data_IF_059382604773
#
_entry.id   IF_059382604773
#
_cell.length_a   1.000
_cell.length_b   1.000
_cell.length_c   1.000
_cell.angle_alpha   90.00
_cell.angle_beta   90.00
_cell.angle_gamma   90.00
#
_symmetry.space_group_name_H-M   'P 1'
#
loop_
_entity.id
_entity.type
_entity.pdbx_description
1 polymer ?
#
# COMPACT_ATOMS: atom_id res chain seq x y z
N UNK A 1 -58.11 -44.16 9.53
CA UNK A 1 -56.83 -44.25 9.03
C UNK A 1 -55.83 -42.74 9.93
N UNK A 2 -54.81 -43.45 11.04
CA UNK A 2 -54.05 -42.77 11.13
C UNK A 2 -52.91 -42.42 10.65
N UNK A 3 -52.52 -41.04 10.42
CA UNK A 3 -51.29 -41.22 9.60
C UNK A 3 -50.02 -41.24 11.08
N UNK A 4 -49.17 -42.23 9.66
CA UNK A 4 -47.66 -42.71 10.48
C UNK A 4 -46.51 -41.87 10.91
N UNK A 5 -46.76 -41.86 11.61
CA UNK A 5 -45.41 -40.68 12.43
C UNK A 5 -44.20 -41.21 11.43
N UNK A 6 -43.85 -39.69 10.64
CA UNK A 6 -43.08 -39.37 9.24
C UNK A 6 -41.63 -39.52 10.67
N UNK A 7 -40.65 -40.53 9.94
CA UNK A 7 -39.43 -40.46 10.51
C UNK A 7 -38.57 -39.36 11.24
N UNK A 8 -37.96 -38.74 12.12
CA UNK A 8 -37.72 -37.71 12.24
C UNK A 8 -36.02 -37.61 11.61
N UNK A 9 -36.30 -37.07 10.65
CA UNK A 9 -35.10 -37.13 9.73
C UNK A 9 -33.76 -36.81 10.22
N UNK A 10 -33.65 -35.57 11.50
CA UNK A 10 -33.05 -34.99 12.09
C UNK A 10 -32.34 -35.72 12.97
N UNK A 11 -32.31 -37.55 12.92
CA UNK A 11 -31.66 -38.41 13.76
C UNK A 11 -30.92 -39.16 13.30
N UNK A 12 -30.55 -38.74 12.14
CA UNK A 12 -29.48 -39.64 10.73
C UNK A 12 -28.12 -39.13 11.15
N UNK A 13 -27.23 -39.64 11.13
CA UNK A 13 -25.62 -39.23 11.76
C UNK A 13 -25.46 -38.23 10.77
N UNK A 14 -25.53 -38.59 9.50
CA UNK A 14 -25.29 -38.16 8.09
C UNK A 14 -25.84 -36.49 8.11
N UNK A 15 -26.82 -36.58 8.93
CA UNK A 15 -27.14 -35.00 8.54
C UNK A 15 -26.40 -34.50 9.57
N UNK A 16 -25.66 -34.84 10.61
CA UNK A 16 -24.44 -34.05 11.73
C UNK A 16 -23.41 -33.60 10.80
N UNK A 17 -22.72 -34.49 10.02
CA UNK A 17 -22.02 -34.41 9.48
C UNK A 17 -21.79 -33.79 7.79
N UNK A 18 -22.60 -33.52 7.19
CA UNK A 18 -23.24 -32.63 6.39
C UNK A 18 -22.73 -31.57 6.75
N UNK A 19 -23.60 -31.21 7.59
CA UNK A 19 -24.07 -29.79 8.46
C UNK A 19 -22.39 -29.38 8.93
N UNK A 20 -21.66 -30.20 9.65
CA UNK A 20 -20.37 -29.58 10.54
C UNK A 20 -19.58 -29.54 9.04
N UNK A 21 -19.42 -30.27 7.88
CA UNK A 21 -18.72 -30.27 6.04
C UNK A 21 -19.42 -28.80 5.82
N UNK A 22 -20.32 -28.07 5.99
CA UNK A 22 -20.89 -26.79 5.20
C UNK A 22 -20.56 -25.98 5.78
N UNK A 23 -20.35 -25.93 7.17
CA UNK A 23 -20.31 -25.08 8.48
C UNK A 23 -18.24 -24.99 7.86
N UNK A 24 -17.71 -25.87 8.10
CA UNK A 24 -16.25 -25.80 8.02
C UNK A 24 -16.07 -25.30 6.55
N UNK A 25 -16.60 -25.28 5.54
CA UNK A 25 -16.42 -25.04 4.19
C UNK A 25 -16.66 -23.54 3.91
N UNK A 26 -18.06 -23.14 4.84
CA UNK A 26 -18.23 -21.74 4.79
C UNK A 26 -17.49 -20.87 5.58
N UNK A 27 -17.28 -21.14 6.89
CA UNK A 27 -16.07 -20.60 7.61
C UNK A 27 -14.60 -20.68 7.09
N UNK A 28 -14.20 -21.69 6.05
CA UNK A 28 -13.15 -21.78 5.35
C UNK A 28 -13.03 -20.54 4.03
N UNK A 29 -14.11 -20.61 3.29
CA UNK A 29 -14.31 -19.54 2.31
C UNK A 29 -14.33 -18.11 3.06
N UNK A 30 -15.45 -18.07 4.35
CA UNK A 30 -15.72 -16.67 4.18
C UNK A 30 -14.00 -16.19 5.33
N UNK A 31 -13.56 -16.82 5.93
CA UNK A 31 -12.05 -16.60 6.16
C UNK A 31 -11.03 -16.32 5.12
N UNK A 32 -11.29 -17.14 3.94
CA UNK A 32 -10.09 -16.80 2.85
C UNK A 32 -10.67 -16.58 1.70
N UNK A 33 -11.72 -16.06 1.89
CA UNK A 33 -12.43 -15.02 0.30
C UNK A 33 -11.71 -13.40 0.50
N UNK A 34 -11.86 -13.12 1.82
CA UNK A 34 -10.99 -11.58 1.89
C UNK A 34 -9.68 -11.43 1.56
N UNK A 35 -8.42 -11.95 1.61
CA UNK A 35 -7.46 -12.35 1.37
C UNK A 35 -6.84 -12.41 0.01
N UNK A 36 -7.89 -13.20 -0.76
CA UNK A 36 -7.75 -12.92 -2.49
C UNK A 36 -8.04 -11.58 -3.04
N UNK A 37 -9.59 -10.76 -2.45
CA UNK A 37 -9.66 -9.62 -2.87
C UNK A 37 -9.32 -8.63 -2.50
N UNK A 38 -8.27 -8.71 -1.30
CA UNK A 38 -7.59 -7.23 -0.75
C UNK A 38 -6.05 -6.93 -1.98
N UNK A 39 -6.34 -6.01 -2.66
CA UNK A 39 -5.45 -5.63 -3.43
C UNK A 39 -3.91 -5.61 -2.71
N UNK A 40 -3.06 -6.07 -3.61
CA UNK A 40 -1.99 -6.43 -3.37
C UNK A 40 -0.89 -4.93 -3.93
N UNK A 41 0.27 -3.97 -2.56
CA UNK A 41 1.57 -3.77 -3.99
C UNK A 41 1.72 -4.09 -4.79
N UNK A 42 1.86 -3.04 -5.93
CA UNK A 42 2.06 -3.62 -7.11
C UNK A 42 3.93 -3.85 -6.63
N UNK A 43 5.02 -3.22 -5.96
CA UNK A 43 6.16 -3.28 -5.81
C UNK A 43 6.09 -3.30 -4.07
N UNK A 44 7.18 -4.37 -3.62
CA UNK A 44 7.68 -4.11 -2.33
C UNK A 44 8.82 -3.75 -2.35
N UNK A 45 9.29 -2.59 -1.54
CA UNK A 45 11.13 -1.78 -1.50
C UNK A 45 11.38 -2.57 0.06
N UNK A 46 12.61 -3.15 0.39
CA UNK A 46 12.91 -3.22 1.37
C UNK A 46 13.84 -2.31 2.04
N UNK A 47 14.18 -2.23 3.47
CA UNK A 47 14.98 -1.37 3.79
C UNK A 47 16.47 -1.95 3.37
N UNK A 48 17.56 -0.72 2.57
CA UNK A 48 18.85 -1.54 2.03
C UNK A 48 19.91 -0.96 3.30
N UNK A 49 20.26 -1.78 3.97
CA UNK A 49 20.71 -1.73 5.25
C UNK A 49 22.32 -1.30 4.87
N UNK A 50 22.89 -1.40 3.50
CA UNK A 50 23.98 -0.68 3.28
C UNK A 50 24.21 0.57 2.37
N UNK A 51 23.03 0.84 2.31
CA UNK A 51 22.94 2.50 1.59
C UNK A 51 23.38 3.70 2.28
N UNK A 52 24.58 4.27 1.99
CA UNK A 52 25.77 5.38 2.51
C UNK A 52 24.58 6.18 2.84
N UNK A 53 24.50 7.22 3.75
CA UNK A 53 23.42 8.17 3.89
C UNK A 53 24.40 9.19 4.14
N UNK A 54 24.33 10.23 3.08
CA UNK A 54 25.37 11.46 2.70
C UNK A 54 24.39 12.78 3.65
N UNK A 55 24.63 13.24 4.32
CA UNK A 55 23.89 14.31 5.18
C UNK A 55 24.10 15.92 4.33
N UNK A 56 25.15 15.46 3.46
CA UNK A 56 25.36 16.81 2.66
C UNK A 56 24.35 17.28 1.68
N UNK A 57 23.65 16.02 1.50
CA UNK A 57 22.49 15.65 0.11
C UNK A 57 21.98 17.12 0.21
N UNK A 58 21.32 18.34 -1.03
CA UNK A 58 20.35 19.06 -0.56
C UNK A 58 18.75 18.82 -0.47
N UNK A 59 18.52 17.53 -0.61
CA UNK A 59 17.18 16.96 -0.47
C UNK A 59 16.85 16.95 0.70
N UNK A 60 17.98 16.13 1.64
CA UNK A 60 18.09 16.21 3.48
C UNK A 60 17.76 17.34 3.99
N UNK A 61 18.45 18.53 3.71
CA UNK A 61 18.35 19.49 4.24
C UNK A 61 16.79 20.53 4.07
N UNK A 62 16.15 19.97 2.72
CA UNK A 62 14.83 20.17 2.75
C UNK A 62 13.63 19.42 3.06
N UNK A 63 13.97 18.18 3.46
CA UNK A 63 13.50 17.23 4.31
C UNK A 63 13.39 17.77 5.91
N UNK A 64 14.42 18.20 6.46
CA UNK A 64 14.62 19.00 7.85
C UNK A 64 13.99 20.20 7.81
N UNK A 65 13.68 21.01 6.65
CA UNK A 65 13.25 22.30 6.52
C UNK A 65 11.41 21.93 6.41
N UNK A 66 10.97 21.06 6.14
CA UNK A 66 9.56 21.15 5.80
C UNK A 66 8.85 19.70 6.22
N UNK A 67 10.19 19.17 6.90
CA UNK A 67 8.89 17.81 8.00
C UNK A 67 9.70 17.38 9.27
N UNK A 68 10.75 18.47 9.60
CA UNK A 68 11.49 18.13 10.90
C UNK A 68 11.93 17.40 10.98
N UNK A 69 12.74 16.36 10.09
CA UNK A 69 13.26 14.95 10.02
C UNK A 69 14.53 15.41 10.59
N UNK A 70 15.26 14.07 11.74
CA UNK A 70 16.32 14.01 11.93
C UNK A 70 17.17 12.95 10.76
N UNK A 71 18.02 14.06 10.42
CA UNK A 71 19.20 12.97 9.56
C UNK A 71 20.03 11.98 9.99
N UNK A 72 20.11 11.69 11.31
CA UNK A 72 20.55 10.96 12.15
C UNK A 72 19.51 10.05 12.13
N UNK A 73 18.48 9.57 11.25
CA UNK A 73 17.30 8.65 11.58
C UNK A 73 16.80 7.98 10.67
N UNK A 74 17.55 8.98 9.25
CA UNK A 74 17.23 8.37 7.70
C UNK A 74 17.88 7.00 7.86
N UNK A 75 16.19 6.39 7.03
CA UNK A 75 16.79 5.19 6.46
C UNK A 75 16.50 4.96 5.25
N UNK A 76 17.34 4.17 4.08
CA UNK A 76 16.69 4.33 2.80
C UNK A 76 16.74 2.93 2.57
N UNK A 77 15.28 2.79 1.53
CA UNK A 77 15.10 1.32 0.90
C UNK A 77 15.44 1.33 -0.23
N UNK A 78 15.41 -0.01 -0.99
CA UNK A 78 16.11 -0.41 -1.89
C UNK A 78 15.26 0.77 -3.62
N UNK A 79 16.30 1.39 -4.01
CA UNK A 79 16.09 2.06 -5.01
C UNK A 79 14.81 1.08 -6.35
N UNK A 80 13.89 2.00 -6.72
CA UNK A 80 12.98 1.54 -7.26
C UNK A 80 12.61 1.88 -9.27
N UNK A 81 13.28 1.90 -9.73
CA UNK A 81 13.38 2.05 -11.53
C UNK A 81 13.97 3.85 -10.77
N UNK A 82 15.10 4.20 -10.29
CA UNK A 82 15.43 5.33 -10.07
C UNK A 82 14.69 6.23 -9.04
N UNK A 83 13.86 5.59 -8.01
CA UNK A 83 12.97 6.88 -7.17
C UNK A 83 14.16 5.85 -6.31
N UNK A 84 14.46 6.59 -4.73
CA UNK A 84 14.71 6.42 -3.52
C UNK A 84 13.68 6.34 -2.86
N UNK A 85 13.46 5.73 -2.03
CA UNK A 85 12.31 5.99 -0.47
C UNK A 85 13.03 6.37 0.76
N UNK A 86 13.12 7.16 1.34
CA UNK A 86 13.29 7.50 3.07
C UNK A 86 12.37 7.13 4.15
N UNK A 87 12.54 6.87 5.34
CA UNK A 87 12.01 6.83 6.29
C UNK A 87 12.71 7.86 7.28
N UNK A 88 12.67 8.68 7.79
CA UNK A 88 13.17 8.99 9.49
C UNK A 88 11.86 9.20 10.47
N UNK A 89 12.35 9.84 11.50
CA UNK A 89 11.72 10.62 12.55
C UNK A 89 12.00 11.49 12.83
N UNK A 90 10.92 12.77 12.81
CA UNK A 90 10.65 14.13 13.19
C UNK A 90 10.69 14.56 14.88
N UNK A 91 11.17 15.66 15.07
CA UNK A 91 11.04 16.52 16.43
C UNK A 91 9.79 15.82 17.18
N UNK A 92 8.36 15.74 16.71
CA UNK A 92 7.27 15.05 17.91
C UNK A 92 7.60 13.59 17.61
N UNK A 93 8.31 13.08 17.06
CA UNK A 93 8.32 11.30 16.95
C UNK A 93 7.42 10.42 16.17
N UNK A 94 6.76 11.60 14.98
CA UNK A 94 6.08 10.89 13.88
C UNK A 94 7.33 10.54 12.89
N UNK A 95 6.58 9.43 12.35
CA UNK A 95 7.95 8.57 11.11
C UNK A 95 7.17 9.15 9.84
N UNK A 96 8.28 10.03 9.36
CA UNK A 96 8.20 10.61 7.78
C UNK A 96 8.59 9.44 6.86
N UNK A 97 8.21 9.46 5.72
CA UNK A 97 8.01 8.64 4.18
C UNK A 97 8.59 10.05 3.44
N UNK A 98 9.49 9.55 2.63
CA UNK A 98 10.53 10.60 1.96
C UNK A 98 10.71 10.18 0.42
N UNK A 99 10.31 11.36 -0.57
CA UNK A 99 10.14 9.94 -1.89
C UNK A 99 11.06 10.79 -2.40
N UNK A 100 12.48 10.63 -3.61
CA UNK A 100 13.57 11.33 -4.20
C UNK A 100 13.85 10.83 -5.02
N UNK A 101 14.02 11.64 -6.28
CA UNK A 101 14.88 10.77 -7.59
C UNK A 101 15.75 11.58 -7.87
N UNK A 102 16.74 10.95 -8.00
CA UNK A 102 18.42 11.32 -8.40
C UNK A 102 18.60 12.26 -6.72
N UNK A 103 19.13 13.50 -7.46
CA UNK A 103 19.19 14.96 -5.98
C UNK A 103 17.63 15.51 -5.57
N UNK A 104 16.66 15.29 -6.56
CA UNK A 104 15.36 16.34 -6.41
C UNK A 104 14.61 15.54 -5.52
N UNK A 105 14.39 16.18 -4.60
CA UNK A 105 13.06 15.50 -3.54
C UNK A 105 11.75 15.89 -4.59
N UNK A 106 11.15 14.98 -4.35
CA UNK A 106 9.75 14.55 -5.01
C UNK A 106 9.14 15.71 -4.40
N UNK A 107 8.55 14.39 -2.80
CA UNK A 107 7.28 14.79 -2.00
C UNK A 107 7.92 14.21 -0.30
N UNK A 108 7.43 14.14 0.62
CA UNK A 108 7.33 13.34 1.73
C UNK A 108 5.95 14.10 2.72
N UNK A 109 5.62 12.75 3.69
CA UNK A 109 4.77 13.14 4.39
C UNK A 109 4.88 12.12 5.71
N UNK A 110 4.44 12.98 7.25
CA UNK A 110 4.79 12.19 8.05
C UNK A 110 3.47 11.84 8.69
N UNK A 111 3.98 10.82 9.48
CA UNK A 111 2.39 10.45 10.63
C UNK A 111 2.92 9.79 11.78
N UNK A 112 2.17 9.98 12.72
CA UNK A 112 2.34 9.35 13.75
C UNK A 112 1.73 7.77 14.67
N UNK A 113 2.29 7.00 15.13
CA UNK A 113 2.11 6.02 15.22
C UNK A 113 0.63 6.02 15.61
N UNK A 114 -0.10 4.79 15.59
CA UNK A 114 0.01 3.50 14.61
C UNK A 114 -0.43 3.76 13.41
N UNK A 115 -0.20 5.23 12.50
CA UNK A 115 -0.64 5.47 11.18
C UNK A 115 0.83 5.06 10.16
N UNK A 116 0.40 4.40 9.25
CA UNK A 116 1.98 4.65 8.07
C UNK A 116 1.73 5.60 7.49
N UNK A 117 2.89 6.62 7.22
CA UNK A 117 3.19 7.93 6.44
C UNK A 117 2.76 7.36 4.71
N UNK A 118 1.96 7.85 4.11
CA UNK A 118 1.84 7.48 2.40
C UNK A 118 2.18 9.07 2.18
N UNK A 119 2.52 8.84 0.80
CA UNK A 119 2.94 9.77 -0.54
C UNK A 119 2.29 9.47 -1.77
N UNK A 120 1.86 10.68 -2.37
CA UNK A 120 0.69 9.90 -3.57
C UNK A 120 1.57 11.01 -4.39
N UNK A 121 1.99 10.53 -5.40
CA UNK A 121 1.96 11.19 -6.93
C UNK A 121 1.30 10.88 -7.81
N UNK A 122 0.48 12.25 -8.68
CA UNK A 122 -0.50 11.84 -9.66
C UNK A 122 0.96 12.62 -11.09
N UNK A 123 0.40 11.44 -12.07
CA UNK A 123 1.58 11.65 -13.31
C UNK A 123 0.68 13.15 -14.10
N UNK A 124 1.76 13.53 -13.70
CA UNK A 124 1.71 14.84 -14.92
C UNK A 124 2.63 14.95 -16.12
N UNK A 125 2.38 16.07 -17.26
CA UNK A 125 3.34 16.18 -18.15
C UNK A 125 4.75 17.32 -17.52
N UNK A 126 4.33 17.79 -16.52
CA UNK A 126 4.93 18.98 -15.66
C UNK A 126 6.25 18.09 -14.80
N UNK A 127 5.82 17.05 -14.10
CA UNK A 127 6.50 16.11 -13.42
C UNK A 127 7.09 14.89 -13.77
N UNK A 128 7.84 14.22 -14.98
CA UNK A 128 7.82 12.93 -15.22
C UNK A 128 8.42 12.18 -13.92
N UNK A 129 7.80 11.12 -13.30
CA UNK A 129 8.44 10.18 -12.77
C UNK A 129 9.19 9.15 -13.35
N UNK A 130 10.03 9.01 -12.83
CA UNK A 130 11.25 7.88 -13.56
C UNK A 130 10.72 6.64 -12.93
N UNK A 131 9.44 6.06 -13.43
CA UNK A 131 9.04 4.97 -13.36
C UNK A 131 9.14 4.30 -14.92
N UNK A 132 9.86 3.05 -14.51
CA UNK A 132 10.00 2.27 -16.11
C UNK A 132 8.74 1.74 -16.56
N UNK A 133 7.59 1.57 -16.69
CA UNK A 133 6.69 2.27 -17.48
C UNK A 133 6.24 3.45 -17.63
N UNK A 134 6.05 3.73 -18.88
CA UNK A 134 5.05 5.51 -18.78
C UNK A 134 3.68 5.05 -18.59
N UNK A 135 3.06 5.78 -17.47
CA UNK A 135 1.88 5.86 -17.12
C UNK A 135 1.37 7.02 -17.68
N UNK A 136 -0.21 6.70 -17.90
CA UNK A 136 -0.87 7.60 -18.68
C UNK A 136 -1.15 8.71 -17.46
N UNK A 137 -1.33 10.13 -18.20
CA UNK A 137 -1.49 11.45 -17.66
C UNK A 137 -2.73 10.95 -16.59
N UNK A 138 -3.08 11.24 -15.51
CA UNK A 138 -3.83 11.09 -14.83
C UNK A 138 -3.77 9.91 -13.45
N UNK A 139 -2.17 8.81 -14.33
CA UNK A 139 -2.25 7.69 -13.26
C UNK A 139 -1.89 8.11 -12.30
N UNK A 140 -1.81 7.21 -10.92
CA UNK A 140 -1.63 7.56 -9.49
C UNK A 140 -0.50 6.38 -9.54
N UNK A 141 0.51 7.13 -8.35
CA UNK A 141 1.68 6.13 -7.58
C UNK A 141 1.47 6.70 -6.37
N UNK A 142 1.44 5.39 -5.63
CA UNK A 142 1.16 6.06 -4.20
C UNK A 142 2.43 5.01 -3.29
N UNK A 143 3.10 5.79 -2.56
CA UNK A 143 3.86 5.10 -1.25
C UNK A 143 3.24 4.75 -0.19
N UNK A 144 3.67 3.71 0.74
CA UNK A 144 2.89 3.47 2.00
C UNK A 144 3.98 2.95 2.80
N UNK A 145 5.10 3.40 3.69
CA UNK A 145 5.69 2.74 4.39
C UNK A 145 5.20 2.45 6.04
N UNK A 146 5.29 1.19 5.76
CA UNK A 146 4.93 -0.16 7.18
C UNK A 146 6.06 -1.17 7.25
N UNK A 147 6.27 -0.77 8.63
CA UNK A 147 7.10 -1.37 9.11
C UNK A 147 8.30 -1.10 8.64
N UNK A 148 9.04 -2.31 8.50
CA UNK A 148 10.48 -2.18 7.31
C UNK A 148 10.96 -1.88 5.90
N UNK A 149 9.33 -1.50 5.66
CA UNK A 149 9.01 -1.84 3.83
C UNK A 149 7.87 -0.72 3.41
N UNK A 150 8.18 -0.19 2.33
CA UNK A 150 7.81 0.33 1.33
C UNK A 150 6.57 -0.09 0.22
N UNK A 151 5.36 -0.56 0.61
CA UNK A 151 4.41 -0.86 -0.25
C UNK A 151 4.18 0.46 -2.05
N UNK A 152 4.63 0.04 -3.06
CA UNK A 152 4.28 1.10 -3.89
C UNK A 152 2.81 0.39 -4.74
N UNK A 153 1.92 1.32 -4.94
CA UNK A 153 0.85 1.02 -6.03
C UNK A 153 0.76 1.89 -6.85
N UNK A 154 0.30 1.43 -7.99
CA UNK A 154 0.18 1.86 -9.52
C UNK A 154 -0.89 1.73 -9.65
N UNK A 155 -1.27 2.93 -10.50
CA UNK A 155 -2.53 2.79 -10.82
C UNK A 155 -3.02 3.88 -12.33
N UNK A 156 -3.21 3.10 -13.20
CA UNK A 156 -3.75 4.07 -14.51
C UNK A 156 -4.92 5.09 -14.27
N UNK A 157 -4.99 5.73 -15.35
CA UNK A 157 -6.13 6.95 -15.22
C UNK A 157 -7.13 6.25 -15.12
N UNK A 158 -8.35 6.44 -14.46
CA UNK A 158 -9.77 6.08 -14.73
C UNK A 158 -9.94 6.15 -16.08
N UNK A 159 -9.92 5.64 -17.03
CA UNK A 159 -10.94 5.95 -18.30
C UNK A 159 -12.18 7.05 -17.97
N UNK A 160 -11.47 8.27 -19.10
CA UNK A 160 -12.78 9.58 -19.02
C UNK A 160 -13.52 8.60 -19.32
N UNK A 161 -14.96 8.53 -18.90
CA UNK A 161 -16.03 7.98 -19.61
C UNK A 161 -16.33 9.15 -20.54
N UNK A 162 -16.93 8.84 -21.49
CA UNK A 162 -17.31 10.01 -22.45
C UNK A 162 -17.77 11.10 -22.15
N UNK A 163 -17.27 12.41 -22.41
CA UNK A 163 -17.25 13.74 -22.04
C UNK A 163 -19.07 13.73 -22.93
N UNK A 164 -19.76 14.07 -21.90
CA UNK A 164 -20.81 14.76 -21.66
C UNK A 164 -21.36 16.07 -21.39
N UNK A 165 -20.43 16.38 -22.57
CA UNK A 165 -20.13 18.12 -22.63
C UNK A 165 -20.92 18.56 -24.27
N UNK A 166 -21.57 17.76 -25.13
CA UNK A 166 -22.41 18.50 -25.88
C UNK A 166 -23.55 17.90 -25.74
N UNK A 167 -24.13 19.62 -25.44
CA UNK A 167 -26.09 19.77 -25.18
C UNK A 167 -25.71 21.35 -24.74
#
# INVERSE_FOLDING_TARGET
MLPTPRSAWWRHPGVFLAAGAALAVGLGLGLALPAVWTARPDIIAAIDPDAPVDPTEAWIRQAERALEVDAGTLQQYEQVQGVTMWTGTNAAGARCLIVVWGELWGNGSCAPDPLDPVVDFRVNPDIPMPLAAPLDEGGVVRFVARGDVVEIWVREPAESGPDVSDS
#
